data_IF_849068809669
#
_entry.id   IF_849068809669
#
_cell.length_a   1.000
_cell.length_b   1.000
_cell.length_c   1.000
_cell.angle_alpha   90.00
_cell.angle_beta   90.00
_cell.angle_gamma   90.00
#
_symmetry.space_group_name_H-M   'P 1'
#
loop_
_entity.id
_entity.type
_entity.pdbx_description
1 polymer ?
#
# COMPACT_ATOMS: atom_id res chain seq x y z
N UNK A 1 -6.14 3.03 7.12
CA UNK A 1 -4.61 3.06 7.82
C UNK A 1 -3.84 1.77 7.48
N UNK A 2 -3.05 1.31 6.88
CA UNK A 2 -2.34 0.34 6.18
C UNK A 2 -2.40 -0.73 6.91
N UNK A 3 -2.44 -1.57 6.86
CA UNK A 3 -2.02 -2.76 7.89
C UNK A 3 -1.10 -3.33 7.77
N UNK A 4 -0.58 -3.45 8.71
CA UNK A 4 0.93 -3.86 8.63
C UNK A 4 1.24 -5.51 7.58
N UNK A 5 0.64 -6.18 8.17
CA UNK A 5 1.10 -7.87 7.70
C UNK A 5 0.93 -7.35 6.26
N UNK A 6 -0.60 -7.36 5.80
CA UNK A 6 -0.98 -7.13 4.68
C UNK A 6 -0.48 -6.07 3.73
N UNK A 7 0.20 -4.84 4.51
CA UNK A 7 0.84 -3.94 3.32
C UNK A 7 1.90 -4.61 2.71
N UNK A 8 2.69 -5.66 3.79
CA UNK A 8 4.13 -6.13 3.22
C UNK A 8 3.83 -7.66 2.12
N UNK A 9 2.62 -8.04 2.53
CA UNK A 9 2.39 -8.80 1.24
C UNK A 9 1.87 -8.29 0.53
N UNK A 10 0.90 -7.17 0.41
CA UNK A 10 0.57 -6.33 -0.61
C UNK A 10 1.69 -5.81 -1.58
N UNK A 11 3.02 -5.06 -0.74
CA UNK A 11 4.82 -5.19 -1.56
C UNK A 11 5.23 -6.30 -2.07
N UNK A 12 5.05 -7.60 -1.86
CA UNK A 12 4.91 -9.00 -2.53
C UNK A 12 4.35 -9.10 -4.20
N UNK A 13 3.04 -9.21 -3.68
CA UNK A 13 2.44 -9.33 -4.70
C UNK A 13 2.33 -7.75 -5.88
N UNK A 14 2.81 -7.08 -5.60
CA UNK A 14 3.31 -5.92 -6.48
C UNK A 14 3.97 -5.93 -7.03
N UNK A 15 5.60 -6.82 -6.39
CA UNK A 15 6.44 -6.90 -6.94
C UNK A 15 6.33 -7.92 -7.46
N UNK A 16 5.63 -9.64 -7.81
CA UNK A 16 5.41 -10.26 -8.42
C UNK A 16 4.80 -9.95 -9.67
N UNK A 17 3.43 -9.13 -9.31
CA UNK A 17 3.07 -8.82 -10.48
C UNK A 17 3.76 -8.45 -11.89
N UNK A 18 4.91 -7.02 -11.13
CA UNK A 18 5.79 -6.41 -11.75
C UNK A 18 6.70 -7.30 -12.15
N UNK A 19 6.72 -8.28 -12.08
CA UNK A 19 7.80 -9.43 -12.14
C UNK A 19 9.40 -9.01 -12.16
N UNK A 20 9.91 -8.38 -11.13
CA UNK A 20 10.86 -8.03 -10.97
C UNK A 20 11.44 -8.98 -10.11
N UNK A 21 12.85 -9.09 -10.16
CA UNK A 21 13.89 -10.17 -8.99
C UNK A 21 14.48 -9.08 -8.06
N UNK A 22 14.86 -7.85 -8.80
CA UNK A 22 15.75 -7.03 -8.06
C UNK A 22 15.59 -5.59 -7.49
N UNK A 23 15.83 -4.56 -6.89
CA UNK A 23 15.44 -3.17 -6.85
C UNK A 23 16.48 -2.70 -6.20
N UNK A 24 17.16 -1.45 -7.76
CA UNK A 24 18.52 -1.35 -6.81
C UNK A 24 20.04 -2.02 -6.73
N UNK A 25 20.30 -2.74 -7.29
CA UNK A 25 20.81 -4.33 -7.02
C UNK A 25 20.46 -5.23 -5.58
N UNK A 26 19.40 -4.93 -4.93
CA UNK A 26 18.84 -6.04 -4.00
C UNK A 26 17.89 -6.38 -4.07
N UNK A 27 18.26 -7.82 -3.82
CA UNK A 27 17.07 -9.17 -4.37
C UNK A 27 15.40 -8.39 -3.50
N UNK A 28 14.58 -8.87 -3.94
CA UNK A 28 13.44 -8.98 -3.51
C UNK A 28 12.89 -9.32 -1.84
N UNK A 29 13.49 -10.42 -1.92
CA UNK A 29 13.13 -11.15 -0.15
C UNK A 29 14.31 -10.38 0.85
N UNK A 30 15.35 -9.47 0.34
CA UNK A 30 15.89 -8.86 1.30
C UNK A 30 14.82 -7.24 1.31
N UNK A 31 14.13 -6.72 -0.34
CA UNK A 31 13.39 -5.42 0.26
C UNK A 31 11.79 -5.95 1.22
N UNK A 32 11.74 -7.29 0.71
CA UNK A 32 10.35 -7.63 1.63
C UNK A 32 10.73 -7.72 3.37
N UNK A 33 11.85 -8.06 3.27
CA UNK A 33 12.02 -8.09 4.52
C UNK A 33 12.76 -6.89 5.67
N UNK A 34 13.40 -6.11 5.02
CA UNK A 34 13.34 -5.05 5.41
C UNK A 34 12.05 -3.87 5.40
N UNK A 35 11.21 -4.30 4.79
CA UNK A 35 9.92 -3.93 4.56
C UNK A 35 8.90 -4.25 5.62
N UNK A 36 8.79 -5.49 6.14
CA UNK A 36 8.50 -6.15 7.13
C UNK A 36 9.16 -5.88 8.27
N UNK A 37 10.59 -5.76 8.53
CA UNK A 37 11.15 -4.71 10.05
C UNK A 37 10.89 -3.30 9.95
N UNK A 38 10.77 -2.61 9.43
CA UNK A 38 10.44 -1.03 9.22
C UNK A 38 8.57 -1.28 9.72
N UNK A 39 7.35 -1.91 8.93
CA UNK A 39 6.16 -1.54 9.04
C UNK A 39 6.41 -2.28 10.55
N UNK A 40 6.90 -3.24 11.05
CA UNK A 40 6.66 -3.98 12.65
C UNK A 40 7.24 -3.04 13.82
N UNK A 41 8.29 -2.31 13.48
CA UNK A 41 9.36 -1.91 14.54
C UNK A 41 8.87 -0.44 14.25
N UNK A 42 7.59 0.23 13.91
CA UNK A 42 7.12 1.71 14.11
C UNK A 42 7.10 2.21 15.60
N UNK A 43 7.91 2.85 16.32
CA UNK A 43 8.54 3.33 17.13
C UNK A 43 8.51 4.77 17.10
N UNK A 44 7.50 5.69 18.09
CA UNK A 44 7.87 7.29 18.15
C UNK A 44 8.18 7.73 19.40
N UNK A 45 8.72 8.90 19.87
CA UNK A 45 8.77 9.30 21.16
C UNK A 45 7.53 10.31 20.93
N UNK A 46 7.26 10.98 21.88
CA UNK A 46 6.07 11.77 22.66
C UNK A 46 6.77 12.43 23.93
N UNK A 47 6.65 13.37 24.11
CA UNK A 47 7.23 14.09 25.83
C UNK A 47 7.89 12.80 26.81
N UNK A 48 9.00 12.89 26.13
CA UNK A 48 9.57 11.99 27.04
C UNK A 48 9.98 10.26 27.01
N UNK A 49 8.02 10.06 26.69
CA UNK A 49 8.04 8.61 26.74
C UNK A 49 7.96 7.82 25.03
N UNK A 50 8.55 6.89 25.18
CA UNK A 50 8.50 5.50 24.21
C UNK A 50 7.21 4.83 23.91
N UNK A 51 6.42 4.91 22.18
CA UNK A 51 5.22 4.11 22.14
C UNK A 51 5.81 3.62 20.62
N UNK A 52 5.14 2.22 20.84
CA UNK A 52 4.97 1.23 19.45
C UNK A 52 3.93 1.50 19.06
N UNK A 53 3.58 1.90 17.54
CA UNK A 53 2.21 1.60 16.77
C UNK A 53 1.93 0.14 16.48
N UNK A 54 1.24 0.01 17.15
CA UNK A 54 0.92 -1.65 16.94
C UNK A 54 0.14 -1.90 15.95
N UNK A 55 -0.40 -0.80 15.17
CA UNK A 55 -2.00 -0.56 14.01
C UNK A 55 -1.67 0.16 12.83
N UNK A 56 -1.54 0.02 11.76
CA UNK A 56 -0.91 1.09 10.80
C UNK A 56 0.11 1.42 10.59
N UNK A 57 0.73 2.12 9.64
CA UNK A 57 2.48 2.24 9.32
C UNK A 57 2.29 3.71 10.02
N UNK A 58 3.70 4.17 10.29
CA UNK A 58 3.86 5.43 11.21
C UNK A 58 3.47 6.48 9.93
N UNK A 59 2.90 7.62 10.13
CA UNK A 59 2.24 8.66 9.04
C UNK A 59 3.78 9.41 8.88
N UNK A 60 4.43 10.15 7.93
CA UNK A 60 5.65 10.40 8.00
C UNK A 60 7.04 9.56 7.22
N UNK A 61 6.79 8.34 7.44
CA UNK A 61 7.47 6.71 7.26
C UNK A 61 7.53 6.98 5.38
N UNK A 62 8.63 7.06 4.88
CA UNK A 62 8.94 6.73 3.15
C UNK A 62 8.04 5.81 2.67
N UNK A 63 8.37 4.35 3.75
CA UNK A 63 7.68 3.00 3.13
C UNK A 63 6.18 3.18 3.17
N UNK A 64 5.52 3.90 4.19
CA UNK A 64 3.86 3.97 4.43
C UNK A 64 3.08 3.98 3.69
N UNK A 65 3.24 4.77 2.35
CA UNK A 65 2.78 5.18 1.60
C UNK A 65 2.96 4.31 0.77
N UNK A 66 4.15 3.82 0.45
CA UNK A 66 4.42 2.57 -0.75
C UNK A 66 3.25 1.81 -0.60
N UNK A 67 3.65 1.17 0.58
CA UNK A 67 2.83 0.25 1.03
C UNK A 67 1.05 0.42 1.03
N UNK A 68 0.71 1.47 1.32
CA UNK A 68 -0.63 2.09 1.27
C UNK A 68 -1.30 2.03 -0.24
N UNK A 69 0.04 2.48 -1.02
CA UNK A 69 -0.30 2.33 -2.91
C UNK A 69 -0.62 0.57 -2.97
N UNK A 70 0.54 -0.16 -2.92
CA UNK A 70 0.23 -1.36 -3.23
C UNK A 70 -0.60 -2.10 -2.82
N UNK A 71 -0.81 -2.15 -1.64
CA UNK A 71 -2.09 -2.48 -0.89
C UNK A 71 -3.26 -2.25 -1.85
N UNK A 72 -4.27 -0.64 -2.21
CA UNK A 72 -5.06 -0.34 -2.46
C UNK A 72 -4.98 -0.37 -4.01
N UNK A 73 -3.94 -0.37 -4.78
CA UNK A 73 -4.04 -0.93 -6.24
C UNK A 73 -4.96 -2.37 -6.23
N UNK A 74 -4.46 -3.34 -4.96
CA UNK A 74 -4.84 -4.51 -5.16
C UNK A 74 -6.32 -5.02 -5.13
N UNK A 75 -6.68 -3.82 -3.71
CA UNK A 75 -7.91 -4.24 -3.23
C UNK A 75 -9.30 -3.51 -4.26
N UNK A 76 -8.76 -2.55 -5.11
CA UNK A 76 -9.55 -1.53 -5.63
C UNK A 76 -9.61 -2.09 -7.50
N UNK A 77 -9.16 -3.12 -7.69
CA UNK A 77 -8.86 -3.67 -8.89
C UNK A 77 -10.46 -4.03 -9.55
N UNK A 78 -11.23 -4.62 -8.73
CA UNK A 78 -12.48 -5.48 -9.42
C UNK A 78 -13.62 -4.18 -9.65
N UNK A 79 -13.40 -2.75 -8.43
CA UNK A 79 -14.12 -1.60 -8.50
C UNK A 79 -13.34 -1.31 -10.10
N UNK A 80 -12.13 -0.93 -10.04
CA UNK A 80 -11.76 -0.34 -11.40
C UNK A 80 -12.34 -0.92 -12.75
N UNK A 81 -12.38 -2.22 -12.55
CA UNK A 81 -12.67 -2.76 -13.73
C UNK A 81 -14.35 -3.04 -14.06
N UNK A 82 -15.25 -2.63 -12.64
CA UNK A 82 -16.46 -2.31 -13.13
C UNK A 82 -16.52 -0.81 -13.79
N UNK A 83 -15.59 -0.14 -12.75
CA UNK A 83 -15.84 1.83 -13.66
C UNK A 83 -15.65 1.46 -15.06
N UNK A 84 -14.37 0.81 -15.32
CA UNK A 84 -13.66 0.98 -16.77
C UNK A 84 -15.01 -0.04 -17.51
N UNK A 85 -16.24 -0.82 -17.11
CA UNK A 85 -16.87 -1.12 -17.93
C UNK A 85 -17.80 -0.70 -18.03
N UNK A 86 -18.12 -0.14 -17.51
CA UNK A 86 -19.77 1.19 -17.61
C UNK A 86 -19.01 2.51 -18.19
N UNK A 87 -17.63 2.34 -18.55
CA UNK A 87 -17.26 3.75 -19.40
C UNK A 87 -17.14 4.67 -18.59
N UNK A 88 -16.85 4.23 -17.22
CA UNK A 88 -16.68 5.57 -15.95
C UNK A 88 -15.55 5.69 -15.68
N UNK A 89 -15.11 6.99 -15.03
CA UNK A 89 -13.93 7.44 -14.50
C UNK A 89 -13.28 7.20 -13.56
N UNK A 90 -12.36 6.63 -13.05
CA UNK A 90 -11.58 6.13 -11.84
C UNK A 90 -10.30 6.82 -11.21
N UNK A 91 -9.97 7.88 -10.51
CA UNK A 91 -8.83 8.28 -10.23
C UNK A 91 -9.07 8.62 -8.19
N UNK A 92 -7.79 8.20 -8.26
CA UNK A 92 -7.42 7.73 -6.99
C UNK A 92 -6.00 8.94 -5.98
N UNK A 93 -6.30 9.58 -5.02
CA UNK A 93 -5.05 10.68 -4.97
C UNK A 93 -5.41 10.16 -3.40
N UNK A 94 -3.88 9.43 -2.57
CA UNK A 94 -3.74 8.53 -1.50
C UNK A 94 -4.66 8.19 -1.04
N UNK A 95 -5.43 8.87 -0.29
CA UNK A 95 -6.96 8.24 0.48
C UNK A 95 -8.19 8.82 -0.07
N UNK A 96 -8.20 9.68 -1.11
CA UNK A 96 -9.37 10.83 -1.81
C UNK A 96 -9.45 9.63 -3.23
N UNK A 97 -10.94 9.55 -3.31
CA UNK A 97 -11.38 8.50 -4.74
C UNK A 97 -12.12 9.61 -5.48
N UNK A 98 -12.31 9.34 -6.59
CA UNK A 98 -13.20 10.18 -7.50
C UNK A 98 -13.80 8.97 -8.28
N UNK A 99 -15.03 8.88 -8.55
CA UNK A 99 -15.21 7.60 -9.10
C UNK A 99 -16.85 8.56 -10.39
N UNK A 100 -16.78 8.24 -11.17
CA UNK A 100 -18.15 8.81 -12.33
C UNK A 100 -18.32 7.28 -12.43
N UNK A 101 -19.61 6.77 -12.85
CA UNK A 101 -20.05 5.38 -13.62
C UNK A 101 -21.19 5.98 -14.47
N UNK A 102 -21.47 4.81 -15.79
CA UNK A 102 -22.57 5.07 -16.12
C UNK A 102 -23.49 4.22 -15.69
N UNK A 103 -24.61 4.50 -15.11
CA UNK A 103 -25.49 3.31 -14.75
C UNK A 103 -26.36 3.07 -16.15
N UNK A 104 -26.92 1.42 -16.15
CA UNK A 104 -27.51 1.40 -17.07
C UNK A 104 -28.59 1.27 -16.99
N UNK A 105 -29.78 2.03 -17.69
CA UNK A 105 -30.58 2.21 -18.27
C UNK A 105 -32.11 1.32 -17.52
#
# INVERSE_FOLDING_TARGET
>A
MVPQIEGVLSLKKMLDYLQLKQIGGLKIETIIRLSRFVMKNNYFSYDGQYYHQIRGGAMGSPLTLTMANCFMFLYERDIVKQVNNSGGLYFRYIDDIFITINWPA
#
